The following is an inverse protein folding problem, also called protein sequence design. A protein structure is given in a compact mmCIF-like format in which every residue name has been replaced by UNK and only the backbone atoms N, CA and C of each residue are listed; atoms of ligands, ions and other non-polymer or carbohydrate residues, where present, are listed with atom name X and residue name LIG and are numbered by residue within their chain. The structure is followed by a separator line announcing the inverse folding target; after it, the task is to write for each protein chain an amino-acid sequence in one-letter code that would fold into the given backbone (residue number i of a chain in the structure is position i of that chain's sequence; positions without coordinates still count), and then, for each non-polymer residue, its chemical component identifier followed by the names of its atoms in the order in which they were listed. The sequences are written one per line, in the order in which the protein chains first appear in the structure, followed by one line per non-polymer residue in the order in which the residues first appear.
data_IF_081323351506
#
_entry.id   IF_081323351506
#
_cell.length_a   1.000
_cell.length_b   1.000
_cell.length_c   1.000
_cell.angle_alpha   90.00
_cell.angle_beta   90.00
_cell.angle_gamma   90.00
#
_symmetry.space_group_name_H-M   'P 1'
#
loop_
_entity.id
_entity.type
_entity.pdbx_description
1 polymer ?
#
# COMPACT_ATOMS: atom_id res chain seq x y z
N UNK A 1 -15.14 10.23 -1.24
CA UNK A 1 -14.53 9.40 -0.39
C UNK A 1 -14.01 9.88 0.73
N UNK A 2 -14.16 10.00 2.30
CA UNK A 2 -13.44 10.26 3.09
C UNK A 2 -12.66 8.92 3.67
N UNK A 3 -10.98 9.85 3.59
CA UNK A 3 -10.30 8.94 4.30
C UNK A 3 -9.89 8.96 6.04
N UNK A 4 -10.30 8.12 7.18
CA UNK A 4 -9.72 8.38 8.11
C UNK A 4 -8.43 7.69 8.88
N UNK A 5 -7.88 8.32 9.44
CA UNK A 5 -6.91 7.47 9.99
C UNK A 5 -6.36 7.79 11.29
N UNK A 6 -6.56 6.44 12.39
CA UNK A 6 -7.00 6.19 13.35
C UNK A 6 -5.61 5.85 14.22
N UNK A 7 -5.35 6.77 15.44
CA UNK A 7 -4.17 6.62 16.22
C UNK A 7 -4.72 6.49 17.83
N UNK A 8 -5.16 4.83 18.46
CA UNK A 8 -5.10 4.77 19.76
C UNK A 8 -5.36 3.21 19.39
N UNK A 9 -4.78 3.11 21.11
CA UNK A 9 -4.79 2.04 21.50
C UNK A 9 -6.16 0.99 21.86
N UNK A 10 -6.59 -0.08 21.06
CA UNK A 10 -7.30 -1.29 21.23
C UNK A 10 -8.11 -1.55 20.04
N UNK A 11 -7.59 -2.20 18.78
CA UNK A 11 -7.84 -3.24 17.86
C UNK A 11 -8.74 -2.12 16.93
N UNK A 12 -8.65 -1.06 16.51
CA UNK A 12 -8.71 -0.32 15.79
C UNK A 12 -7.82 -0.55 14.73
N UNK A 13 -8.46 -0.48 13.09
CA UNK A 13 -8.04 -0.50 11.67
C UNK A 13 -7.17 0.11 11.81
N UNK A 14 -5.63 0.57 11.29
CA UNK A 14 -4.74 1.44 10.65
C UNK A 14 -5.66 2.90 9.93
N UNK A 15 -6.09 1.76 8.65
CA UNK A 15 -6.53 2.37 7.97
C UNK A 15 -8.27 1.82 7.62
N UNK A 16 -8.95 2.83 7.32
CA UNK A 16 -10.10 2.35 6.86
C UNK A 16 -10.40 3.23 5.48
N UNK A 17 -11.06 2.53 4.64
CA UNK A 17 -11.64 3.18 3.66
C UNK A 17 -13.48 2.99 3.40
N UNK A 18 -14.01 4.34 3.90
CA UNK A 18 -15.74 4.20 3.72
C UNK A 18 -16.05 4.97 2.58
N UNK A 19 -17.07 4.15 2.21
CA UNK A 19 -18.06 4.87 1.09
C UNK A 19 -19.23 4.74 1.40
N UNK A 20 -20.10 5.75 1.34
CA UNK A 20 -21.66 6.39 1.80
C UNK A 20 -21.79 6.40 3.23
N UNK A 21 -20.60 6.04 4.25
CA UNK A 21 -20.48 5.90 5.55
C UNK A 21 -20.43 4.39 5.97
N UNK A 22 -20.55 3.53 5.09
CA UNK A 22 -20.11 1.88 4.97
C UNK A 22 -18.80 1.92 4.82
N UNK A 23 -18.29 0.71 5.99
CA UNK A 23 -17.06 0.78 5.84
C UNK A 23 -16.81 -0.57 4.83
N UNK A 24 -15.90 -0.28 3.84
CA UNK A 24 -15.76 -1.04 2.62
C UNK A 24 -14.52 -1.73 2.85
N UNK A 25 -13.65 -1.41 3.35
CA UNK A 25 -11.98 -1.98 3.43
C UNK A 25 -11.84 -1.31 4.77
N UNK A 26 -10.35 -2.33 5.51
CA UNK A 26 -9.78 -1.60 6.38
C UNK A 26 -8.09 -2.44 6.35
N UNK A 27 -6.76 -1.83 7.03
CA UNK A 27 -5.76 -2.67 7.15
C UNK A 27 -5.24 -2.32 8.58
N UNK A 28 -4.53 -3.47 8.71
CA UNK A 28 -3.68 -3.36 10.00
C UNK A 28 -2.23 -3.45 9.58
N UNK A 29 -1.76 -2.89 10.11
CA UNK A 29 0.02 -2.82 9.88
C UNK A 29 0.74 -3.52 11.00
N UNK A 30 1.42 -4.35 11.12
CA UNK A 30 2.49 -5.01 12.04
C UNK A 30 3.28 -3.59 12.73
N UNK A 31 3.36 -4.16 14.52
CA UNK A 31 3.25 -3.48 15.61
C UNK A 31 4.99 -3.37 15.80
N UNK A 32 5.62 -4.07 15.36
CA UNK A 32 6.71 -4.21 15.60
C UNK A 32 7.88 -3.38 14.97
N UNK A 33 8.73 -2.59 15.27
CA UNK A 33 9.86 -1.95 14.37
C UNK A 33 10.66 -3.01 13.67
N UNK A 34 10.91 -4.29 14.06
CA UNK A 34 12.15 -5.07 14.02
C UNK A 34 11.21 -5.81 12.58
N UNK A 35 10.16 -6.14 12.30
CA UNK A 35 9.16 -6.25 10.36
C UNK A 35 10.13 -4.91 9.59
N UNK A 36 10.43 -3.93 9.85
CA UNK A 36 10.85 -2.78 8.87
C UNK A 36 12.10 -3.33 8.44
N UNK A 37 13.16 -4.37 9.23
CA UNK A 37 14.06 -4.14 8.71
C UNK A 37 14.25 -6.18 7.92
N UNK A 38 13.37 -6.38 7.86
CA UNK A 38 13.08 -7.73 6.82
C UNK A 38 12.94 -7.34 5.43
N UNK A 39 13.41 -8.86 4.42
CA UNK A 39 13.40 -8.92 3.00
C UNK A 39 11.82 -8.99 2.85
N UNK A 40 11.28 -9.56 3.83
CA UNK A 40 9.77 -10.19 3.65
C UNK A 40 9.08 -8.87 4.28
N UNK A 41 7.51 -8.67 3.99
CA UNK A 41 6.91 -7.97 4.67
C UNK A 41 5.53 -8.63 4.49
N UNK A 42 4.82 -8.00 5.95
CA UNK A 42 3.59 -8.89 5.72
C UNK A 42 2.53 -8.45 6.47
N UNK A 43 1.09 -7.73 5.48
CA UNK A 43 0.30 -7.10 6.77
C UNK A 43 -1.04 -7.77 6.50
N UNK A 44 -1.95 -7.48 7.14
CA UNK A 44 -3.56 -7.62 6.76
C UNK A 44 -4.49 -6.61 6.13
N UNK A 45 -4.94 -7.27 4.94
CA UNK A 45 -6.17 -6.23 4.68
C UNK A 45 -7.18 -6.75 4.93
N UNK A 46 -8.21 -6.59 5.22
CA UNK A 46 -9.85 -6.65 5.31
C UNK A 46 -10.45 -6.10 3.81
N UNK A 47 -11.46 -6.86 3.47
CA UNK A 47 -12.26 -6.51 2.36
C UNK A 47 -13.78 -6.43 2.66
N UNK A 48 -14.60 -5.48 2.80
CA UNK A 48 -15.84 -5.04 3.39
C UNK A 48 -16.17 -4.39 5.05
N UNK A 49 -16.87 -4.82 5.24
CA UNK A 49 -17.24 -4.43 6.66
C UNK A 49 -16.11 -4.74 7.60
N UNK A 50 -14.91 -4.50 8.38
CA UNK A 50 -14.52 -4.95 9.35
C UNK A 50 -15.20 -6.21 10.32
N UNK A 51 -16.16 -6.30 10.53
CA UNK A 51 -16.93 -7.22 11.49
C UNK A 51 -17.30 -8.75 10.56
N UNK A 52 -17.20 -8.38 9.46
CA UNK A 52 -17.27 -9.83 8.31
C UNK A 52 -16.26 -9.39 7.45
N UNK A 53 -15.44 -9.13 7.56
CA UNK A 53 -14.33 -8.76 6.25
C UNK A 53 -14.29 -9.94 6.18
N UNK A 54 -13.35 -9.84 4.39
CA UNK A 54 -12.52 -10.66 3.37
C UNK A 54 -11.15 -10.82 3.95
N UNK A 55 -10.53 -11.34 4.93
CA UNK A 55 -9.03 -11.26 5.17
C UNK A 55 -8.27 -11.80 3.96
N UNK A 56 -7.42 -10.86 3.29
CA UNK A 56 -6.42 -11.46 2.67
C UNK A 56 -5.15 -10.73 3.20
N UNK A 57 -3.94 -11.28 2.63
CA UNK A 57 -2.57 -10.65 3.11
C UNK A 57 -2.11 -9.49 2.18
N UNK A 58 -1.45 -8.56 2.95
CA UNK A 58 -0.48 -8.14 1.65
C UNK A 58 0.89 -8.84 1.95
N UNK A 59 1.57 -9.00 0.76
CA UNK A 59 3.13 -9.33 1.04
C UNK A 59 3.94 -9.12 0.04
N UNK A 60 5.36 -8.35 0.59
CA UNK A 60 6.04 -7.79 0.05
C UNK A 60 7.62 -9.01 0.05
N UNK A 61 8.19 -9.00 -0.87
CA UNK A 61 9.19 -10.05 -1.20
C UNK A 61 10.24 -9.22 -1.88
N UNK A 62 11.25 -8.44 -1.07
CA UNK A 62 12.45 -8.03 -1.66
C UNK A 62 14.05 -8.71 -2.74
N UNK A 63 13.82 -10.21 -2.70
CA UNK A 63 14.74 -10.64 -3.36
C UNK A 63 13.91 -10.57 -5.02
N UNK A 64 12.88 -11.02 -5.36
CA UNK A 64 12.43 -11.38 -6.92
C UNK A 64 11.30 -10.15 -7.20
N UNK A 65 11.72 -9.10 -8.05
CA UNK A 65 10.88 -8.29 -8.31
C UNK A 65 9.88 -7.70 -7.48
N UNK A 66 10.41 -6.71 -6.95
CA UNK A 66 10.01 -5.62 -6.31
C UNK A 66 8.09 -5.51 -6.83
N UNK A 67 7.62 -6.23 -5.45
CA UNK A 67 6.11 -5.59 -5.05
C UNK A 67 5.48 -6.34 -4.35
N UNK A 68 4.17 -5.76 -3.87
CA UNK A 68 3.19 -5.80 -2.96
C UNK A 68 2.28 -6.64 -4.02
N UNK A 69 1.89 -7.99 -3.34
CA UNK A 69 0.89 -8.97 -3.42
C UNK A 69 -0.19 -9.19 -2.48
N UNK A 70 -1.64 -9.16 -3.13
CA UNK A 70 -2.29 -9.81 -1.97
C UNK A 70 -3.57 -10.51 -3.19
N UNK A 71 -3.97 -11.31 -2.47
CA UNK A 71 -5.09 -12.21 -3.12
C UNK A 71 -6.20 -11.79 -3.50
N UNK A 72 -7.25 -11.64 -4.35
CA UNK A 72 -8.79 -11.29 -4.88
C UNK A 72 -9.42 -12.04 -5.27
N UNK A 73 -10.63 -12.69 -5.26
CA UNK A 73 -11.67 -13.31 -5.70
C UNK A 73 -12.67 -12.44 -7.09
N UNK A 74 -11.32 -13.27 -8.31
CA UNK A 74 -12.70 -12.58 -9.34
C UNK A 74 -14.10 -13.23 -9.05
N UNK A 75 -15.03 -12.01 -9.64
CA UNK A 75 -16.47 -12.24 -9.51
C UNK A 75 -16.60 -12.99 -10.35
N UNK A 76 -16.31 -13.60 -11.52
CA UNK A 76 -16.63 -14.89 -12.34
C UNK A 76 -16.31 -16.35 -11.70
N UNK A 77 -14.99 -16.68 -11.23
CA UNK A 77 -13.93 -17.50 -11.08
C UNK A 77 -14.35 -17.69 -9.86
N UNK A 78 -14.60 -17.01 -8.82
CA UNK A 78 -14.79 -17.32 -7.46
C UNK A 78 -13.08 -17.56 -6.98
N UNK A 79 -12.09 -17.56 -8.16
CA UNK A 79 -10.81 -18.11 -7.76
C UNK A 79 -9.74 -17.21 -6.71
N UNK A 80 -9.41 -17.21 -6.31
CA UNK A 80 -8.36 -16.38 -5.59
C UNK A 80 -7.17 -16.20 -6.37
N UNK A 81 -6.89 -14.86 -6.64
CA UNK A 81 -6.32 -14.86 -8.03
C UNK A 81 -5.00 -13.66 -7.29
N UNK A 82 -3.54 -14.02 -7.71
CA UNK A 82 -2.68 -13.43 -6.65
C UNK A 82 -2.53 -11.75 -7.85
N UNK A 83 -2.75 -10.49 -7.27
CA UNK A 83 -2.51 -9.62 -7.59
C UNK A 83 -1.26 -8.76 -7.27
N UNK A 84 -0.56 -7.89 -8.27
CA UNK A 84 0.89 -7.35 -7.79
C UNK A 84 0.83 -5.76 -8.27
N UNK A 85 1.10 -5.35 -7.20
CA UNK A 85 1.64 -3.60 -6.78
C UNK A 85 3.07 -3.97 -7.74
N UNK A 86 3.79 -3.17 -8.33
CA UNK A 86 4.80 -3.16 -8.63
C UNK A 86 5.54 -1.44 -8.97
N UNK A 87 6.40 -1.11 -8.41
CA UNK A 87 6.91 0.56 -8.92
C UNK A 87 7.23 0.13 -10.14
N UNK A 88 6.90 1.43 -11.51
CA UNK A 88 6.96 1.24 -12.74
C UNK A 88 6.43 2.88 -13.16
N UNK A 89 8.02 3.38 -14.06
CA UNK A 89 7.93 4.95 -13.75
C UNK A 89 7.45 4.68 -15.52
N UNK A 90 7.16 3.85 -16.39
CA UNK A 90 7.04 3.08 -17.87
C UNK A 90 5.93 3.53 -17.73
N UNK A 91 5.00 3.16 -17.44
CA UNK A 91 3.28 2.99 -17.72
C UNK A 91 2.57 4.23 -16.89
N UNK A 92 2.55 5.28 -17.34
CA UNK A 92 1.59 6.52 -16.45
C UNK A 92 -0.06 5.85 -16.80
N UNK A 93 -0.71 6.66 -16.10
CA UNK A 93 -1.66 6.72 -16.06
C UNK A 93 -2.11 7.44 -17.24
N UNK A 94 -3.48 7.33 -18.33
CA UNK A 94 -3.95 7.39 -19.94
C UNK A 94 -3.90 9.17 -19.40
N UNK A 95 -3.19 9.44 -20.58
CA UNK A 95 -2.97 11.41 -21.15
C UNK A 95 -1.81 11.93 -19.80
N UNK A 96 -1.17 10.98 -18.85
CA UNK A 96 -0.09 11.87 -17.95
C UNK A 96 1.52 11.07 -18.59
N UNK A 97 2.22 11.95 -17.90
CA UNK A 97 3.72 12.03 -18.49
C UNK A 97 4.05 11.08 -16.53
N UNK A 98 4.56 9.95 -16.59
CA UNK A 98 5.89 9.71 -15.70
C UNK A 98 6.85 10.28 -15.97
N UNK A 99 7.54 10.63 -14.32
CA UNK A 99 8.63 11.25 -14.14
C UNK A 99 9.42 10.04 -14.13
N UNK A 100 10.33 10.42 -14.91
CA UNK A 100 11.81 9.31 -14.92
C UNK A 100 12.51 9.49 -13.42
N UNK A 101 12.08 10.17 -13.00
CA UNK A 101 12.80 10.67 -11.78
C UNK A 101 11.91 10.53 -9.97
N UNK A 102 10.67 10.12 -10.72
CA UNK A 102 9.77 9.47 -9.27
C UNK A 102 9.99 8.39 -9.17
N UNK A 103 10.27 8.04 -8.19
CA UNK A 103 10.09 6.16 -7.41
C UNK A 103 8.87 6.03 -7.06
N UNK A 104 7.76 6.49 -7.30
CA UNK A 104 6.51 6.69 -6.50
C UNK A 104 5.35 6.17 -7.36
N UNK A 105 5.64 5.76 -9.03
CA UNK A 105 4.20 5.26 -9.55
C UNK A 105 4.45 3.82 -9.49
N UNK A 106 3.04 3.76 -9.36
CA UNK A 106 2.41 2.21 -9.37
C UNK A 106 2.20 1.32 -10.66
N UNK A 107 1.87 -0.26 -10.87
CA UNK A 107 1.15 -0.45 -11.10
C UNK A 107 0.44 -2.26 -11.01
N UNK A 108 -0.75 -2.18 -11.22
CA UNK A 108 -1.22 -3.66 -10.59
C UNK A 108 -1.19 -4.37 -11.85
N UNK A 109 -1.12 -5.33 -11.55
CA UNK A 109 -0.88 -6.49 -12.47
C UNK A 109 -1.38 -7.64 -11.74
N UNK A 110 -2.36 -8.72 -12.68
CA UNK A 110 -2.44 -9.51 -12.62
C UNK A 110 -1.16 -11.15 -13.21
N UNK A 111 -1.70 -12.63 -12.71
CA UNK A 111 -0.62 -13.41 -12.88
C UNK A 111 -0.29 -12.90 -14.61
N UNK A 112 -1.27 -13.08 -15.34
CA UNK A 112 -0.67 -13.38 -16.65
C UNK A 112 -0.47 -11.81 -17.23
N UNK A 113 0.24 -10.69 -16.56
CA UNK A 113 1.04 -9.48 -16.71
C UNK A 113 -0.37 -8.43 -17.25
N UNK A 114 -1.48 -8.54 -16.90
CA UNK A 114 -2.53 -7.78 -17.93
C UNK A 114 -2.81 -6.69 -16.52
N UNK A 115 -2.36 -5.27 -17.01
CA UNK A 115 -2.65 -3.84 -16.51
C UNK A 115 -4.10 -4.26 -15.70
N UNK A 116 -4.15 -4.10 -14.43
CA UNK A 116 -5.23 -4.00 -13.93
C UNK A 116 -5.85 -2.33 -13.30
N UNK A 117 -4.35 -1.70 -13.21
CA UNK A 117 -4.86 -0.26 -12.65
C UNK A 117 -3.28 0.35 -12.80
N UNK A 118 -3.36 1.64 -12.94
CA UNK A 118 -2.29 2.04 -12.48
C UNK A 118 -2.41 3.58 -11.90
N UNK A 119 -1.07 4.11 -10.81
CA UNK A 119 -0.89 5.16 -10.32
C UNK A 119 0.12 5.74 -10.37
N UNK A 120 -0.54 7.16 -11.06
CA UNK A 120 0.74 8.19 -11.31
C UNK A 120 1.14 9.50 -10.25
N UNK A 121 2.00 9.42 -9.47
CA UNK A 121 1.70 10.74 -8.64
C UNK A 121 2.20 11.59 -9.43
N UNK A 122 1.84 13.07 -9.09
CA UNK A 122 1.97 14.31 -9.26
C UNK A 122 3.24 15.14 -8.75
N UNK A 123 4.29 14.58 -7.90
CA UNK A 123 5.21 15.32 -7.43
C UNK A 123 6.79 14.52 -8.17
N UNK A 124 7.17 15.72 -7.98
CA UNK A 124 8.70 15.16 -8.87
C UNK A 124 9.45 14.95 -7.07
N UNK A 125 9.04 14.26 -7.23
CA UNK A 125 9.72 14.31 -5.06
C UNK A 125 10.34 12.95 -4.99
N UNK A 126 11.94 12.22 -4.32
CA UNK A 126 11.68 11.44 -4.12
C UNK A 126 10.83 10.91 -2.44
N UNK A 127 10.48 12.00 -1.80
CA UNK A 127 9.49 11.88 -0.65
C UNK A 127 8.19 10.74 -1.32
N UNK A 128 8.26 10.08 -0.26
CA UNK A 128 7.15 9.60 -0.59
C UNK A 128 5.48 10.11 -0.30
N UNK A 129 5.00 10.04 -1.66
CA UNK A 129 3.79 10.93 -1.46
C UNK A 129 2.19 9.99 -2.34
N UNK A 130 1.21 9.91 -1.93
CA UNK A 130 0.17 9.68 -2.45
C UNK A 130 -0.55 10.38 -2.91
N UNK A 131 0.36 11.72 -3.03
CA UNK A 131 -0.82 12.66 -4.12
C UNK A 131 -0.15 12.02 -5.56
N UNK A 132 -1.41 11.74 -6.26
CA UNK A 132 -1.69 11.46 -7.77
C UNK A 132 -3.00 11.12 -8.29
N UNK A 133 -2.78 10.67 -9.52
CA UNK A 133 -3.91 10.07 -10.09
C UNK A 133 -3.65 8.68 -10.28
N UNK A 134 -4.63 7.81 -9.75
CA UNK A 134 -5.22 5.73 -10.07
C UNK A 134 -6.73 5.75 -11.16
N UNK A 135 -5.59 5.08 -12.12
CA UNK A 135 -6.79 4.94 -12.71
C UNK A 135 -6.92 3.42 -12.54
N UNK A 136 -8.25 2.91 -12.84
CA UNK A 136 -8.47 1.37 -12.76
C UNK A 136 -9.25 1.45 -13.97
N UNK A 137 -8.19 -0.08 -14.92
CA UNK A 137 -8.58 -0.32 -16.56
C UNK A 137 -9.63 -1.29 -16.51
N UNK A 138 -9.79 -1.97 -15.46
CA UNK A 138 -10.90 -2.82 -15.77
C UNK A 138 -12.20 -3.19 -15.11
N UNK A 139 -12.88 -3.55 -15.56
CA UNK A 139 -14.30 -3.33 -14.75
C UNK A 139 -14.99 -4.56 -14.15
N UNK A 140 -14.19 -4.59 -12.77
CA UNK A 140 -14.66 -6.08 -12.10
C UNK A 140 -15.45 -6.13 -10.81
N UNK A 141 -16.33 -4.53 -10.76
CA UNK A 141 -17.24 -4.29 -9.72
C UNK A 141 -16.84 -3.48 -8.48
N UNK A 142 -17.51 -3.08 -8.05
CA UNK A 142 -17.35 -2.06 -6.49
C UNK A 142 -16.17 -2.69 -5.47
N UNK A 143 -15.81 -3.81 -5.62
CA UNK A 143 -15.55 -4.50 -4.17
C UNK A 143 -13.84 -4.22 -5.11
N UNK A 144 -13.67 -4.56 -6.27
CA UNK A 144 -12.01 -4.22 -6.51
C UNK A 144 -11.96 -3.04 -6.81
N UNK A 145 -12.73 -2.14 -7.12
CA UNK A 145 -11.72 -0.58 -6.96
C UNK A 145 -11.56 -0.46 -5.07
N UNK A 146 -12.28 -1.29 -4.37
CA UNK A 146 -12.08 -0.84 -2.91
C UNK A 146 -10.60 -1.36 -2.64
N UNK A 147 -10.62 -2.73 -3.26
CA UNK A 147 -9.16 -3.44 -2.81
C UNK A 147 -8.32 -2.85 -3.62
N UNK A 148 -8.35 -1.86 -5.02
CA UNK A 148 -7.27 -1.63 -5.47
C UNK A 148 -6.66 -0.39 -5.05
N UNK A 149 -7.87 0.59 -4.55
CA UNK A 149 -7.78 1.56 -3.79
C UNK A 149 -7.18 1.44 -2.18
N UNK A 150 -7.69 0.99 -1.58
CA UNK A 150 -6.90 0.44 -0.23
C UNK A 150 -5.62 -0.50 -0.22
N UNK A 151 -5.31 -1.18 -1.17
CA UNK A 151 -3.96 -1.90 -1.31
C UNK A 151 -2.98 -0.77 -1.73
N UNK A 152 -3.16 0.55 -2.47
CA UNK A 152 -2.27 0.93 -2.74
C UNK A 152 -1.84 2.23 -1.70
N UNK A 153 -3.21 2.61 -0.93
CA UNK A 153 -3.33 3.22 0.53
C UNK A 153 -2.53 3.02 1.51
N UNK A 154 -2.69 1.29 1.21
CA UNK A 154 -1.67 0.63 2.84
C UNK A 154 -0.10 0.73 2.32
N UNK A 155 0.46 0.64 1.03
CA UNK A 155 1.55 0.30 0.79
C UNK A 155 2.15 1.64 1.16
N UNK A 156 1.46 3.07 0.48
CA UNK A 156 1.91 4.43 1.23
C UNK A 156 2.30 4.48 2.56
N UNK A 157 0.93 4.31 3.26
CA UNK A 157 0.55 4.13 4.58
C UNK A 157 2.31 3.37 5.47
N UNK A 158 2.13 2.67 4.93
CA UNK A 158 3.27 1.08 5.40
C UNK A 158 4.84 1.94 5.04
N UNK A 159 5.12 2.10 3.92
CA UNK A 159 6.31 2.56 3.56
C UNK A 159 6.32 3.98 4.23
N UNK A 160 5.90 4.78 4.57
CA UNK A 160 5.59 6.07 4.90
C UNK A 160 6.32 5.71 6.59
N UNK A 161 5.26 4.84 7.25
CA UNK A 161 5.59 4.25 9.15
C UNK A 161 7.07 3.99 8.62
N UNK A 162 7.42 3.22 7.75
CA UNK A 162 8.93 2.86 7.64
C UNK A 162 9.49 3.94 7.63
N UNK A 163 10.28 4.65 6.89
CA UNK A 163 10.72 6.30 6.73
C UNK A 163 10.82 6.90 8.42
N UNK A 164 9.74 7.16 8.53
CA UNK A 164 9.20 7.75 10.32
C UNK A 164 10.48 6.98 10.98
N UNK A 165 10.03 5.28 10.88
CA UNK A 165 10.93 4.37 11.82
C UNK A 165 12.32 4.73 12.04
N UNK A 166 12.90 4.70 10.51
CA UNK A 166 13.84 4.80 9.93
C UNK A 166 14.49 6.39 10.44
N UNK A 167 14.42 7.24 10.51
CA UNK A 167 14.46 8.98 11.18
C UNK A 167 14.75 8.83 12.67
N UNK A 168 13.98 8.17 13.14
CA UNK A 168 13.93 7.83 15.00
C UNK A 168 15.33 7.30 15.11
N UNK A 169 15.33 5.93 14.64
CA UNK A 169 16.70 5.26 14.95
C UNK A 169 18.08 5.92 14.53
N UNK A 170 18.07 6.58 13.78
CA UNK A 170 19.31 8.03 12.54
C UNK A 170 19.16 8.91 14.46
N UNK A 171 18.07 9.24 14.83
CA UNK A 171 18.19 10.59 15.97
C UNK A 171 18.66 9.96 17.41
N UNK A 172 18.17 8.64 17.22
CA UNK A 172 18.43 8.03 18.87
C UNK A 172 19.87 8.11 18.60
N UNK A 173 21.05 6.82 17.55
CA UNK A 173 21.91 6.60 17.25
C UNK A 173 22.91 7.73 17.37
N UNK A 174 23.00 8.88 16.76
CA UNK A 174 23.06 10.27 16.85
C UNK A 174 23.10 10.77 18.15
N UNK A 175 22.35 10.46 19.28
CA UNK A 175 22.52 11.34 20.63
C UNK A 175 23.16 10.61 21.69
N UNK A 176 22.88 9.32 20.82
CA UNK A 176 23.95 8.02 22.11
C UNK A 176 25.03 8.14 21.58
N UNK A 177 25.60 8.56 20.54
CA UNK A 177 26.91 8.97 19.83
C UNK A 177 27.49 10.06 20.75
N UNK A 178 26.48 11.18 20.60
CA UNK A 178 27.24 12.68 21.01
C UNK A 178 27.31 12.25 22.53
N UNK A 179 26.24 11.63 23.12
CA UNK A 179 26.34 11.27 24.85
C UNK A 179 27.75 10.47 24.95
N UNK A 180 28.08 9.30 24.10
CA UNK A 180 29.56 8.28 24.41
C UNK A 180 30.92 9.48 24.62
N UNK A 181 31.02 10.64 23.88
CA UNK A 181 31.72 11.76 23.80
C UNK A 181 32.31 12.47 24.99
N UNK A 182 31.67 12.47 26.28
CA UNK A 182 32.10 13.74 27.25
C UNK A 182 32.94 12.85 28.19
#
# INVERSE_FOLDING_TARGET
YSLTISNNQKKHPDLVLNAEGVSMAACYFPKAIKYYNSDEKTFRIGLGDPSNARWTEMLYRGKDKYGWTFTFNLPNTRQPVPMTWRKDNSVPVDGMKASRLSDNNFKLLDPNGQLMAAFTNHTMSFRLSAVGTLQINIDLGPMFDYAAITTLLSIYNFQKREEDSRSNNTSTAGAAAASSSC
#
